data_IF_195745914783
#
_entry.id   IF_195745914783
#
_cell.length_a   1.000
_cell.length_b   1.000
_cell.length_c   1.000
_cell.angle_alpha   90.00
_cell.angle_beta   90.00
_cell.angle_gamma   90.00
#
_symmetry.space_group_name_H-M   'P 1'
#
loop_
_entity.id
_entity.type
_entity.pdbx_description
1 polymer ?
#
# COMPACT_ATOMS: atom_id res chain seq x y z
N UNK A 1 -30.20 -17.89 -11.95
CA UNK A 1 -29.65 -16.44 -11.46
C UNK A 1 -28.48 -16.77 -10.37
N UNK A 2 -28.88 -17.59 -9.42
CA UNK A 2 -27.44 -18.23 -8.41
C UNK A 2 -26.34 -18.01 -9.31
N UNK A 3 -26.09 -18.59 -10.42
CA UNK A 3 -24.38 -18.64 -10.76
C UNK A 3 -23.84 -17.09 -11.34
N UNK A 4 -24.66 -16.29 -11.73
CA UNK A 4 -24.34 -15.50 -12.61
C UNK A 4 -23.89 -14.33 -10.97
N UNK A 5 -24.92 -14.67 -10.02
CA UNK A 5 -24.08 -13.67 -8.90
C UNK A 5 -22.96 -14.39 -8.68
N UNK A 6 -22.53 -16.01 -8.20
CA UNK A 6 -21.53 -16.32 -7.98
C UNK A 6 -20.30 -15.58 -9.00
N UNK A 7 -20.63 -15.94 -10.39
CA UNK A 7 -19.33 -15.03 -11.30
C UNK A 7 -19.29 -13.89 -10.88
N UNK A 8 -20.05 -12.60 -10.91
CA UNK A 8 -19.80 -11.61 -10.08
C UNK A 8 -19.42 -11.55 -8.88
N UNK A 9 -19.43 -12.50 -8.13
CA UNK A 9 -19.18 -12.45 -6.76
C UNK A 9 -17.11 -13.01 -6.88
N UNK A 10 -16.99 -13.85 -7.54
CA UNK A 10 -15.67 -14.48 -8.09
C UNK A 10 -14.60 -13.36 -9.04
N UNK A 11 -15.41 -12.15 -9.64
CA UNK A 11 -14.90 -11.25 -9.89
C UNK A 11 -14.89 -10.23 -9.25
N UNK A 12 -15.24 -9.89 -8.45
CA UNK A 12 -14.99 -8.82 -7.37
C UNK A 12 -13.75 -9.45 -6.31
N UNK A 13 -13.93 -10.73 -5.67
CA UNK A 13 -13.46 -11.13 -4.73
C UNK A 13 -11.86 -11.26 -5.56
N UNK A 14 -11.91 -11.65 -6.62
CA UNK A 14 -10.37 -11.65 -7.51
C UNK A 14 -9.47 -10.29 -7.41
N UNK A 15 -10.70 -9.14 -7.76
CA UNK A 15 -9.83 -8.12 -8.04
C UNK A 15 -9.42 -7.13 -7.14
N UNK A 16 -10.09 -7.74 -5.83
CA UNK A 16 -9.86 -7.26 -4.85
C UNK A 16 -8.45 -8.08 -4.02
N UNK A 17 -8.18 -9.02 -4.24
CA UNK A 17 -6.75 -9.60 -4.27
C UNK A 17 -5.91 -9.44 -4.82
N UNK A 18 -6.32 -9.14 -6.40
CA UNK A 18 -5.15 -8.66 -7.16
C UNK A 18 -4.69 -7.21 -7.01
N UNK A 19 -5.56 -6.22 -6.18
CA UNK A 19 -5.24 -4.64 -5.94
C UNK A 19 -4.35 -4.92 -4.57
N UNK A 20 -5.03 -5.75 -3.79
CA UNK A 20 -4.01 -6.08 -2.55
C UNK A 20 -2.46 -6.45 -2.87
N UNK A 21 -2.69 -7.11 -3.97
CA UNK A 21 -1.06 -7.74 -3.98
C UNK A 21 -0.63 -6.38 -5.12
N UNK A 22 -1.19 -5.89 -5.54
CA UNK A 22 -0.02 -4.80 -6.33
C UNK A 22 0.07 -3.59 -5.48
N UNK A 23 -0.75 -3.12 -4.35
CA UNK A 23 -0.35 -2.50 -3.15
C UNK A 23 0.57 -2.74 -2.03
N UNK A 24 1.14 -3.90 -1.62
CA UNK A 24 2.15 -4.94 -1.45
C UNK A 24 3.06 -5.19 -2.53
N UNK A 25 3.08 -5.45 -3.54
CA UNK A 25 4.40 -5.15 -4.22
C UNK A 25 5.00 -4.07 -4.84
N UNK A 26 7.06 -3.80 -4.43
CA UNK A 26 7.17 -2.98 -4.92
C UNK A 26 7.01 -2.73 -6.24
N UNK A 27 6.98 -1.49 -6.76
CA UNK A 27 7.24 -1.66 -8.84
C UNK A 27 8.24 -1.65 -8.97
N UNK A 28 9.57 -1.36 -8.51
CA UNK A 28 10.88 -1.81 -8.53
C UNK A 28 11.48 -2.99 -7.80
N UNK A 29 12.28 -3.97 -8.13
CA UNK A 29 13.02 -5.02 -7.55
C UNK A 29 13.93 -4.01 -6.50
N UNK A 30 14.00 -4.38 -5.18
CA UNK A 30 14.82 -3.71 -4.64
C UNK A 30 16.55 -3.82 -4.40
N UNK A 31 17.08 -2.70 -5.42
CA UNK A 31 18.34 -2.64 -5.31
C UNK A 31 19.01 -2.37 -3.66
N UNK A 32 19.53 -3.72 -3.28
CA UNK A 32 19.68 -3.53 -2.04
C UNK A 32 21.62 -2.50 -2.01
N UNK A 33 21.84 -2.80 -3.33
CA UNK A 33 23.59 -2.12 -3.38
C UNK A 33 23.58 -0.59 -3.53
N UNK A 34 22.12 0.05 -4.31
CA UNK A 34 21.90 1.78 -4.14
C UNK A 34 21.48 2.44 -2.39
N UNK A 35 20.74 1.20 -2.29
CA UNK A 35 20.18 1.67 -0.62
C UNK A 35 20.99 2.01 0.63
N UNK A 36 21.99 3.42 0.18
CA UNK A 36 22.59 4.18 1.27
C UNK A 36 21.77 4.22 2.48
N UNK A 37 22.51 2.61 3.26
CA UNK A 37 21.80 2.77 4.88
C UNK A 37 21.18 4.17 5.89
N UNK A 38 20.11 4.02 5.90
CA UNK A 38 19.41 4.20 6.96
C UNK A 38 19.14 3.06 7.69
N UNK A 39 20.00 2.88 8.82
CA UNK A 39 19.97 1.63 9.79
C UNK A 39 19.41 0.46 9.14
N UNK A 40 20.27 -0.30 8.64
CA UNK A 40 20.20 -1.56 8.33
C UNK A 40 19.38 -2.13 9.99
N UNK A 41 19.18 -1.69 11.21
CA UNK A 41 18.84 -2.36 12.12
C UNK A 41 17.38 -1.48 12.99
N UNK A 42 16.78 -0.83 12.05
CA UNK A 42 15.58 -0.59 12.58
C UNK A 42 14.51 -1.46 11.52
N UNK A 43 13.99 -1.96 13.46
CA UNK A 43 13.06 -3.02 13.54
C UNK A 43 11.96 -2.78 12.90
N UNK A 44 11.47 -1.72 12.49
CA UNK A 44 10.34 -0.74 12.07
C UNK A 44 10.45 -1.24 10.17
N UNK A 45 11.52 -1.30 9.54
CA UNK A 45 10.86 -1.75 8.41
C UNK A 45 11.07 -3.03 8.32
N UNK A 46 11.98 -3.88 8.57
CA UNK A 46 11.94 -5.41 8.72
C UNK A 46 10.28 -5.78 8.80
N UNK A 47 9.35 -5.23 10.18
CA UNK A 47 8.05 -5.10 10.59
C UNK A 47 7.34 -4.69 9.27
N UNK A 48 7.54 -3.69 8.91
CA UNK A 48 6.60 -3.33 7.41
C UNK A 48 6.81 -4.57 5.97
N UNK A 49 8.10 -4.61 6.09
CA UNK A 49 8.19 -5.93 5.36
C UNK A 49 7.53 -7.30 5.33
N UNK A 50 7.81 -7.36 6.17
CA UNK A 50 6.80 -8.55 7.29
C UNK A 50 5.73 -8.70 7.00
N UNK A 51 4.91 -7.65 7.55
CA UNK A 51 3.36 -7.08 7.05
C UNK A 51 3.21 -7.24 5.78
N UNK A 52 3.80 -6.39 5.08
CA UNK A 52 3.18 -6.40 3.26
C UNK A 52 3.54 -8.05 2.75
N UNK A 53 4.52 -8.92 3.54
CA UNK A 53 4.29 -10.54 2.87
C UNK A 53 3.33 -11.41 3.64
N UNK A 54 3.05 -10.86 4.26
CA UNK A 54 1.70 -11.19 5.99
C UNK A 54 0.45 -11.11 4.49
N UNK A 55 0.23 -9.68 4.60
CA UNK A 55 -1.32 -9.05 3.65
C UNK A 55 -1.13 -9.81 2.06
N UNK A 56 -0.20 -10.32 1.61
CA UNK A 56 -0.42 -11.11 -0.04
C UNK A 56 -0.50 -12.44 0.43
N UNK A 57 -0.17 -12.92 1.72
CA UNK A 57 -0.20 -14.56 2.07
C UNK A 57 -1.87 -14.29 2.53
N UNK A 58 -2.10 -13.63 3.59
CA UNK A 58 -3.42 -13.63 4.12
C UNK A 58 -4.41 -13.47 3.03
N UNK A 59 -4.48 -12.40 1.87
CA UNK A 59 -5.31 -11.94 1.04
C UNK A 59 -5.49 -13.04 0.30
N UNK A 60 -4.26 -13.69 0.13
CA UNK A 60 -4.77 -14.98 -1.29
C UNK A 60 -5.88 -16.07 -0.39
N UNK A 61 -5.16 -16.52 0.85
CA UNK A 61 -5.65 -17.28 1.36
C UNK A 61 -7.46 -17.30 1.52
N UNK A 62 -7.49 -15.38 2.38
CA UNK A 62 -8.59 -15.57 2.37
C UNK A 62 -9.75 -15.40 0.74
N UNK A 63 -8.91 -14.91 -0.26
CA UNK A 63 -9.77 -15.08 -1.56
C UNK A 63 -10.04 -16.88 -1.80
N UNK A 64 -8.85 -17.58 -1.93
CA UNK A 64 -9.23 -19.15 -1.84
C UNK A 64 -10.26 -19.54 -1.42
N UNK A 65 -10.28 -19.51 0.17
CA UNK A 65 -11.23 -20.23 1.05
C UNK A 65 -12.76 -19.22 0.75
N UNK A 66 -12.85 -17.96 -0.13
CA UNK A 66 -13.97 -17.67 0.07
C UNK A 66 -14.77 -18.01 -1.94
N UNK A 67 -13.79 -18.21 -2.37
CA UNK A 67 -14.06 -18.95 -3.72
C UNK A 67 -14.41 -20.27 -3.32
N UNK A 68 -13.60 -21.06 -3.20
CA UNK A 68 -14.02 -22.51 -2.59
C UNK A 68 -15.91 -22.61 -1.62
N UNK A 69 -15.90 -21.71 -0.80
CA UNK A 69 -17.13 -21.95 -0.58
C UNK A 69 -18.30 -21.33 -1.04
N UNK A 70 -17.55 -20.28 -1.83
CA UNK A 70 -18.99 -19.71 -2.60
C UNK A 70 -19.72 -20.87 -3.56
N UNK A 71 -19.04 -21.68 -4.05
CA UNK A 71 -18.79 -22.34 -5.08
C UNK A 71 -19.51 -24.06 -4.42
N UNK A 72 -18.83 -24.43 -3.21
CA UNK A 72 -19.06 -25.73 -2.97
C UNK A 72 -20.42 -25.65 -2.38
N UNK A 73 -20.67 -24.01 -1.61
CA UNK A 73 -21.99 -24.15 -0.45
C UNK A 73 -22.62 -22.79 -0.74
N UNK A 74 -23.42 -22.48 -2.24
CA UNK A 74 -23.63 -21.28 -2.22
C UNK A 74 -24.69 -20.54 -1.65
N UNK A 75 -25.46 -21.35 -0.67
CA UNK A 75 -26.49 -21.07 0.56
C UNK A 75 -25.96 -20.48 1.28
N UNK A 76 -25.67 -18.97 1.08
CA UNK A 76 -25.78 -17.50 2.01
C UNK A 76 -24.42 -16.67 1.10
N UNK A 77 -23.81 -17.48 -0.16
CA UNK A 77 -23.06 -16.59 -0.69
C UNK A 77 -24.19 -15.41 -1.08
N UNK A 78 -24.07 -14.07 -0.65
CA UNK A 78 -24.37 -12.82 -1.61
C UNK A 78 -23.68 -11.76 -2.00
N UNK A 79 -24.28 -10.79 -2.62
CA UNK A 79 -23.08 -9.40 -2.62
C UNK A 79 -23.89 -8.68 -2.15
N UNK A 80 -23.57 -7.88 -1.27
CA UNK A 80 -24.17 -6.98 -0.78
C UNK A 80 -23.47 -5.66 -0.78
N UNK A 81 -23.92 -4.67 -0.65
CA UNK A 81 -23.41 -3.12 -0.45
C UNK A 81 -22.21 -2.50 -0.26
N UNK A 82 -21.88 -3.09 0.71
CA UNK A 82 -20.50 -3.30 1.39
C UNK A 82 -19.34 -4.58 0.98
N UNK A 83 -19.72 -5.47 -0.21
CA UNK A 83 -18.46 -5.72 -0.67
C UNK A 83 -19.07 -5.25 -2.03
N UNK A 84 -19.71 -4.50 -2.84
CA UNK A 84 -19.57 -3.72 -3.55
C UNK A 84 -18.57 -2.35 -3.34
N UNK A 85 -19.22 -1.54 -2.12
CA UNK A 85 -18.23 -0.85 -2.03
C UNK A 85 -16.67 -0.97 -1.15
N UNK A 86 -16.53 -2.01 -0.34
CA UNK A 86 -15.20 -2.60 -0.29
C UNK A 86 -14.67 -2.79 -1.81
N UNK A 87 -15.11 -3.24 -2.39
CA UNK A 87 -14.16 -3.63 -3.84
C UNK A 87 -14.07 -2.77 -4.58
N UNK A 88 -14.99 -1.50 -4.72
CA UNK A 88 -14.87 -0.27 -5.26
C UNK A 88 -14.08 1.08 -4.63
N UNK A 89 -13.91 0.80 -3.51
CA UNK A 89 -12.57 1.37 -2.37
C UNK A 89 -11.45 0.52 -2.92
N UNK A 90 -11.09 -0.69 -2.91
CA UNK A 90 -10.02 -1.44 -2.71
C UNK A 90 -9.64 -0.67 -4.10
N UNK A 91 -10.23 -0.73 -5.09
CA UNK A 91 -9.97 -0.19 -6.76
C UNK A 91 -9.40 0.95 -6.65
N UNK A 92 -10.32 1.75 -6.21
CA UNK A 92 -9.80 3.48 -6.21
C UNK A 92 -8.35 3.93 -5.19
N UNK A 93 -7.97 3.08 -3.63
CA UNK A 93 -7.17 3.14 -3.74
C UNK A 93 -5.66 2.68 -4.19
N UNK A 94 -6.03 1.64 -4.77
CA UNK A 94 -5.11 1.14 -5.70
C UNK A 94 -4.66 1.43 -6.86
N UNK A 95 -5.46 2.19 -7.65
CA UNK A 95 -4.81 3.02 -8.37
C UNK A 95 -4.27 4.45 -7.99
N UNK A 96 -5.08 4.89 -7.32
CA UNK A 96 -4.49 6.37 -6.70
C UNK A 96 -3.26 6.00 -6.26
N UNK A 97 -2.50 5.01 -5.15
CA UNK A 97 -1.64 4.35 -5.09
C UNK A 97 -0.44 3.96 -6.21
N UNK A 98 -0.86 3.69 -7.33
CA UNK A 98 -0.40 3.13 -8.37
C UNK A 98 0.18 4.47 -9.21
N UNK A 99 -0.77 5.50 -9.36
CA UNK A 99 -0.31 6.39 -9.53
C UNK A 99 0.66 7.31 -8.96
N UNK A 100 0.79 7.23 -8.04
CA UNK A 100 1.90 8.09 -6.79
C UNK A 100 3.15 7.46 -7.45
N UNK A 101 3.13 6.15 -7.33
CA UNK A 101 4.54 5.41 -8.25
C UNK A 101 5.02 5.93 -9.07
N UNK A 102 3.56 5.74 -9.99
CA UNK A 102 4.24 6.75 -11.25
C UNK A 102 4.56 7.97 -11.27
N UNK A 103 4.10 8.77 -10.46
CA UNK A 103 4.31 10.10 -10.83
C UNK A 103 6.18 10.50 -9.89
N UNK A 104 6.01 9.58 -8.81
CA UNK A 104 7.66 9.64 -8.33
C UNK A 104 8.57 8.90 -8.99
N UNK A 105 8.22 8.00 -9.89
CA UNK A 105 8.91 7.40 -11.27
C UNK A 105 10.54 7.16 -10.08
N UNK A 106 11.40 7.02 -11.16
CA UNK A 106 12.81 6.77 -10.40
C UNK A 106 13.33 7.21 -9.26
N UNK A 107 12.58 7.67 -8.35
CA UNK A 107 12.60 8.47 -7.18
C UNK A 107 11.84 7.71 -6.26
N UNK A 108 11.37 7.19 -6.41
CA UNK A 108 10.48 5.80 -4.96
C UNK A 108 11.12 4.63 -5.13
N UNK A 109 11.54 4.56 -3.82
CA UNK A 109 12.04 3.09 -3.20
C UNK A 109 11.07 2.62 -1.86
N UNK A 110 10.97 1.41 -2.00
CA UNK A 110 9.69 0.93 -0.78
C UNK A 110 10.46 0.93 0.22
N UNK A 111 12.10 1.05 0.32
CA UNK A 111 12.71 1.54 1.46
C UNK A 111 12.93 2.57 1.65
N UNK A 112 13.30 2.88 2.93
CA UNK A 112 14.13 4.62 3.14
C UNK A 112 15.31 4.86 2.63
N UNK A 113 15.30 4.48 1.16
CA UNK A 113 16.51 4.67 0.04
C UNK A 113 16.86 6.41 -0.26
N UNK A 114 18.11 6.56 0.12
CA UNK A 114 18.32 8.08 -0.12
C UNK A 114 19.10 7.94 -1.44
N UNK A 115 18.13 8.44 -2.66
CA UNK A 115 19.24 8.54 -3.87
C UNK A 115 20.26 9.38 -3.75
N UNK A 116 21.23 10.00 -2.74
CA UNK A 116 22.22 10.55 -2.58
C UNK A 116 23.28 9.99 -3.48
N UNK A 117 23.99 10.86 -4.46
CA UNK A 117 24.86 10.46 -5.20
C UNK A 117 25.11 8.39 -5.81
N UNK A 118 25.09 9.02 -7.85
CA UNK A 118 25.66 8.59 -8.47
C UNK A 118 27.34 8.58 -8.39
N UNK A 119 27.58 8.74 -6.87
CA UNK A 119 29.49 8.59 -7.02
C UNK A 119 30.01 7.79 -7.68
N UNK A 120 29.80 8.16 -9.18
CA UNK A 120 31.04 7.24 -9.98
C UNK A 120 32.27 8.18 -9.61
N UNK A 121 33.62 7.23 -8.97
CA UNK A 121 34.87 7.37 -9.07
C UNK A 121 35.24 8.04 -9.73
N UNK A 122 35.97 9.57 -9.30
CA UNK A 122 37.02 10.01 -9.98
C UNK A 122 38.03 9.27 -11.06
N UNK A 123 37.29 9.37 -12.05
CA UNK A 123 38.42 9.08 -12.79
C UNK A 123 38.84 10.21 -13.52
N UNK A 124 39.85 10.37 -12.84
CA UNK A 124 41.09 11.54 -13.71
C UNK A 124 41.24 12.17 -15.29
N UNK A 125 39.93 12.25 -15.81
CA UNK A 125 39.97 12.74 -17.81
C UNK A 125 38.98 13.63 -17.39
N UNK A 126 40.18 15.00 -17.23
CA UNK A 126 39.86 16.05 -17.75
C UNK A 126 39.69 16.30 -18.82
N UNK A 127 38.35 16.74 -19.47
CA UNK A 127 37.66 17.57 -20.45
C UNK A 127 36.42 16.66 -20.93
N UNK A 128 35.42 17.77 -20.17
CA UNK A 128 34.40 17.64 -20.45
C UNK A 128 33.47 19.50 -20.03
N UNK A 129 33.08 20.41 -20.83
CA UNK A 129 31.85 21.32 -19.88
C UNK A 129 31.16 20.73 -19.96
N UNK A 130 30.03 20.67 -19.33
CA UNK A 130 28.56 21.00 -19.30
C UNK A 130 27.89 18.92 -19.60
N UNK A 131 28.15 18.66 -17.97
CA UNK A 131 26.50 17.94 -18.10
C UNK A 131 26.38 17.60 -16.06
N UNK A 132 26.15 18.47 -15.53
CA UNK A 132 25.62 18.34 -14.20
C UNK A 132 23.95 17.41 -14.42
N UNK A 133 24.43 15.94 -14.55
CA UNK A 133 22.68 15.54 -14.04
C UNK A 133 22.05 15.73 -12.97
N UNK A 134 21.35 16.33 -13.29
CA UNK A 134 20.22 17.08 -11.91
C UNK A 134 19.77 16.56 -11.06
N UNK A 135 20.22 16.70 -9.45
CA UNK A 135 19.79 15.63 -8.65
C UNK A 135 17.73 16.13 -8.54
N UNK A 136 17.28 14.95 -8.67
CA UNK A 136 15.98 14.80 -8.69
C UNK A 136 15.36 15.55 -7.95
N UNK A 137 14.77 17.06 -7.88
CA UNK A 137 14.22 17.26 -6.89
C UNK A 137 13.47 17.26 -6.36
N UNK A 138 12.58 17.46 -5.56
CA UNK A 138 11.29 17.06 -4.89
C UNK A 138 9.51 17.02 -5.76
N UNK A 139 9.21 16.27 -5.37
CA UNK A 139 7.94 16.40 -6.55
C UNK A 139 6.76 16.83 -5.52
N UNK A 140 5.77 17.89 -6.00
CA UNK A 140 4.81 18.64 -6.27
C UNK A 140 3.73 19.04 -6.66
N UNK A 141 3.52 18.11 -7.31
CA UNK A 141 3.06 17.61 -8.50
C UNK A 141 1.80 17.05 -8.40
N UNK A 142 0.23 17.03 -8.99
CA UNK A 142 -0.63 15.93 -9.14
C UNK A 142 -1.46 15.50 -7.51
N UNK A 143 -1.53 14.83 -6.95
CA UNK A 143 -1.61 14.28 -5.48
C UNK A 143 -0.91 14.80 -4.54
N UNK A 144 0.44 14.89 -4.96
CA UNK A 144 1.39 15.76 -4.44
C UNK A 144 1.14 17.23 -3.63
N UNK A 145 0.47 17.95 -4.52
CA UNK A 145 0.00 19.42 -4.45
C UNK A 145 -1.30 20.03 -3.35
N UNK A 146 -1.69 18.62 -2.93
CA UNK A 146 -2.72 18.38 -1.94
C UNK A 146 -2.44 17.96 -1.13
N UNK A 147 -1.65 16.95 -0.84
CA UNK A 147 -1.03 16.00 0.46
C UNK A 147 0.00 15.34 0.56
N UNK A 148 0.84 15.34 0.83
CA UNK A 148 2.26 15.08 1.51
C UNK A 148 2.61 13.45 0.83
N UNK A 149 1.69 12.62 1.59
CA UNK A 149 1.76 11.52 1.32
C UNK A 149 0.56 10.45 0.86
N UNK A 150 0.08 11.05 -0.37
CA UNK A 150 -1.30 9.98 -1.08
C UNK A 150 -0.89 8.86 -0.99
N UNK A 151 0.34 8.50 -1.44
CA UNK A 151 0.44 6.85 -1.50
C UNK A 151 -0.01 6.28 -0.21
N UNK A 152 0.17 6.45 0.95
CA UNK A 152 -0.09 5.73 2.26
C UNK A 152 -1.82 6.28 2.27
N UNK A 153 -2.53 7.16 2.06
CA UNK A 153 -3.87 7.31 1.79
C UNK A 153 -4.34 6.25 0.87
N UNK A 154 -4.31 6.02 -0.28
CA UNK A 154 -4.44 5.04 -1.07
C UNK A 154 -4.12 3.70 -0.60
N UNK A 155 -2.91 3.01 0.25
CA UNK A 155 -2.72 1.97 0.60
C UNK A 155 -3.69 1.68 1.98
N UNK A 156 -3.75 2.75 2.43
CA UNK A 156 -4.90 2.52 3.53
C UNK A 156 -6.60 2.49 2.88
N UNK A 157 -7.06 2.82 2.22
CA UNK A 157 -8.16 2.85 1.29
C UNK A 157 -8.03 1.58 0.64
N UNK A 158 -6.91 1.16 0.19
CA UNK A 158 -7.19 -0.21 -0.37
C UNK A 158 -7.29 -1.53 0.67
N UNK A 159 -6.84 -1.34 1.52
CA UNK A 159 -6.39 -2.13 2.73
C UNK A 159 -8.30 -2.21 3.80
N UNK A 160 -8.42 -0.95 4.03
CA UNK A 160 -9.98 -0.66 4.41
C UNK A 160 -10.92 -1.95 3.58
N UNK A 161 -11.15 -0.94 2.16
CA UNK A 161 -12.05 -1.70 0.96
C UNK A 161 -12.28 -3.60 1.36
N UNK A 162 -10.72 -4.07 1.26
CA UNK A 162 -10.36 -5.47 1.23
C UNK A 162 -11.15 -5.78 2.60
N UNK A 163 -10.27 -5.35 3.50
CA UNK A 163 -11.63 -5.83 5.03
C UNK A 163 -12.78 -5.82 4.75
N UNK A 164 -13.06 -4.84 4.01
CA UNK A 164 -15.38 -4.61 4.13
C UNK A 164 -15.33 -5.72 3.14
N UNK A 165 -14.37 -6.12 1.70
CA UNK A 165 -15.21 -7.04 1.35
C UNK A 165 -14.96 -8.28 1.76
N UNK A 166 -13.79 -9.07 2.65
CA UNK A 166 -14.26 -10.17 3.08
C UNK A 166 -14.46 -10.14 4.56
N UNK A 167 -15.00 -8.98 5.27
CA UNK A 167 -15.86 -8.91 6.28
C UNK A 167 -17.30 -8.57 5.88
N UNK A 168 -17.41 -8.30 4.91
CA UNK A 168 -19.19 -7.84 4.66
C UNK A 168 -20.00 -9.64 4.62
N UNK A 169 -21.80 -9.27 5.02
CA UNK A 169 -22.39 -10.06 5.41
C UNK A 169 -22.50 -11.08 4.44
N UNK A 170 -22.68 -11.93 3.84
CA UNK A 170 -22.63 -12.95 2.89
C UNK A 170 -21.07 -13.29 2.04
N UNK A 171 -19.83 -12.95 3.16
CA UNK A 171 -18.31 -13.44 2.78
C UNK A 171 -18.50 -14.58 3.45
N UNK A 172 -17.85 -15.48 3.18
CA UNK A 172 -17.45 -16.82 3.67
C UNK A 172 -16.40 -16.90 5.15
N UNK A 173 -16.06 -15.65 5.27
CA UNK A 173 -15.75 -15.34 7.04
C UNK A 173 -16.99 -14.85 7.99
N UNK A 174 -18.23 -15.01 7.23
CA UNK A 174 -19.69 -14.46 7.30
C UNK A 174 -20.36 -15.36 8.06
N UNK A 175 -20.67 -16.38 6.87
CA UNK A 175 -21.85 -17.18 6.70
C UNK A 175 -21.26 -19.14 6.56
N UNK A 176 -20.41 -19.04 7.08
CA UNK A 176 -19.48 -20.81 6.58
C UNK A 176 -19.93 -21.37 8.43
N UNK A 177 -21.21 -22.48 7.78
CA UNK A 177 -21.48 -23.19 8.46
C UNK A 177 -20.37 -24.49 8.78
N UNK A 178 -19.84 -24.41 7.65
CA UNK A 178 -18.64 -25.39 7.31
C UNK A 178 -17.52 -25.10 7.77
N UNK A 179 -17.29 -24.71 8.76
CA UNK A 179 -15.79 -23.32 9.09
C UNK A 179 -16.01 -23.33 10.41
N UNK A 180 -15.15 -24.39 11.07
CA UNK A 180 -15.01 -23.94 12.50
C UNK A 180 -15.51 -22.55 13.06
N UNK A 181 -15.80 -21.92 14.08
CA UNK A 181 -16.24 -20.90 14.59
C UNK A 181 -14.87 -19.92 15.12
N UNK A 182 -13.98 -20.81 15.79
CA UNK A 182 -13.12 -20.41 15.89
C UNK A 182 -12.16 -19.94 14.98
N UNK A 183 -11.84 -20.32 13.61
CA UNK A 183 -10.99 -20.19 12.71
C UNK A 183 -11.68 -19.18 11.95
N UNK A 184 -13.33 -18.52 11.65
CA UNK A 184 -13.79 -17.81 11.22
C UNK A 184 -13.61 -16.25 12.45
N UNK A 185 -13.67 -16.45 13.95
CA UNK A 185 -13.29 -15.83 14.71
C UNK A 185 -11.60 -14.81 14.71
N UNK A 186 -11.06 -16.01 14.38
CA UNK A 186 -9.73 -15.68 14.39
C UNK A 186 -9.26 -15.08 12.71
N UNK A 187 -9.71 -15.34 11.85
CA UNK A 187 -9.53 -14.27 10.71
C UNK A 187 -10.35 -13.30 10.86
N UNK A 188 -11.21 -12.84 11.22
CA UNK A 188 -11.79 -11.68 11.88
C UNK A 188 -10.99 -10.83 12.25
N UNK A 189 -10.60 -11.26 13.66
CA UNK A 189 -9.81 -10.85 14.37
C UNK A 189 -8.18 -10.62 13.84
N UNK A 190 -7.75 -11.20 13.01
CA UNK A 190 -6.79 -11.31 11.92
C UNK A 190 -6.71 -10.15 10.96
N UNK A 191 -8.18 -9.74 10.53
CA UNK A 191 -8.29 -8.73 9.49
C UNK A 191 -8.45 -7.36 10.03
N UNK A 192 -9.23 -7.61 11.42
CA UNK A 192 -9.47 -5.96 12.21
C UNK A 192 -8.21 -6.02 12.87
N UNK A 193 -7.30 -6.54 13.79
CA UNK A 193 -5.86 -6.49 13.92
C UNK A 193 -4.67 -6.02 12.40
N UNK A 194 -4.98 -6.19 11.18
CA UNK A 194 -4.19 -5.91 10.35
C UNK A 194 -4.41 -4.19 10.11
N UNK A 195 -5.99 -4.45 10.22
CA UNK A 195 -6.39 -2.77 9.82
C UNK A 195 -6.15 -1.54 10.83
N UNK A 196 -6.13 -2.16 11.70
CA UNK A 196 -5.96 -0.86 12.93
C UNK A 196 -4.34 -0.90 13.40
N UNK A 197 -3.73 -1.83 12.62
CA UNK A 197 -1.99 -1.98 12.40
C UNK A 197 -1.71 -0.60 11.98
N UNK A 198 -2.70 -0.34 11.25
CA UNK A 198 -2.01 0.83 9.83
C UNK A 198 -2.37 2.29 10.57
N UNK A 199 -3.05 2.28 11.74
CA UNK A 199 -3.13 3.77 12.58
C UNK A 199 -2.29 4.01 13.26
N UNK A 200 -1.03 3.15 13.38
CA UNK A 200 0.22 3.68 14.74
C UNK A 200 1.37 2.98 13.35
N UNK A 201 1.13 1.93 12.47
CA UNK A 201 2.58 2.21 11.80
C UNK A 201 2.70 3.36 10.57
N UNK A 202 1.54 3.40 10.05
CA UNK A 202 1.65 4.84 8.91
C UNK A 202 2.17 5.69 9.30
N UNK A 203 1.07 6.63 10.45
CA UNK A 203 2.12 8.03 10.80
C UNK A 203 3.38 7.58 11.44
N UNK A 204 3.85 6.48 11.83
CA UNK A 204 5.30 6.38 12.60
C UNK A 204 6.34 6.31 11.33
N UNK A 205 5.77 5.69 10.54
CA UNK A 205 6.60 5.66 9.15
C UNK A 205 6.86 7.01 8.14
N UNK A 206 5.77 7.39 8.07
CA UNK A 206 5.40 8.87 7.58
C UNK A 206 6.46 9.98 7.98
N UNK A 207 6.62 10.20 9.67
CA UNK A 207 7.57 10.67 10.46
C UNK A 207 9.15 10.39 10.26
N UNK A 208 9.39 9.51 9.62
CA UNK A 208 10.75 8.65 9.51
C UNK A 208 10.94 8.83 8.15
N UNK A 209 9.69 9.48 7.21
CA UNK A 209 10.23 9.53 5.74
C UNK A 209 10.03 11.14 5.60
N UNK A 210 9.64 12.02 6.41
CA UNK A 210 9.63 13.57 6.27
C UNK A 210 11.25 13.77 7.40
N UNK A 211 11.80 13.13 8.51
CA UNK A 211 12.86 13.53 8.70
C UNK A 211 13.57 13.35 7.45
N UNK A 212 13.66 11.79 6.89
CA UNK A 212 14.65 11.84 6.06
C UNK A 212 14.47 12.95 4.75
N UNK A 213 13.37 13.28 4.40
CA UNK A 213 13.39 14.43 3.07
C UNK A 213 13.61 15.68 3.86
N UNK A 214 13.26 15.98 4.96
CA UNK A 214 13.97 17.25 5.45
C UNK A 214 15.26 17.37 5.70
N UNK A 215 16.16 16.22 5.77
CA UNK A 215 17.61 16.09 5.99
C UNK A 215 18.04 16.21 4.04
N UNK A 216 17.22 15.69 3.42
CA UNK A 216 17.93 15.55 1.86
C UNK A 216 17.47 16.83 0.93
N UNK A 217 16.23 17.25 1.68
CA UNK A 217 15.55 18.47 0.59
C UNK A 217 16.07 19.90 1.57
N UNK A 218 16.39 19.89 3.04
CA UNK A 218 16.29 21.23 3.63
C UNK A 218 15.31 22.28 3.35
N UNK A 219 15.41 23.22 3.19
CA UNK A 219 14.97 24.91 2.54
C UNK A 219 13.87 24.08 1.60
N UNK A 220 13.82 23.73 1.00
CA UNK A 220 12.90 23.06 -0.09
C UNK A 220 11.35 22.35 0.54
N UNK A 221 12.07 20.97 0.93
CA UNK A 221 11.62 20.68 2.11
C UNK A 221 10.53 21.29 3.16
N UNK A 222 10.83 22.27 3.61
CA UNK A 222 10.27 23.99 4.45
C UNK A 222 9.46 24.13 3.77
N UNK A 223 10.16 25.11 2.84
CA UNK A 223 8.31 25.52 1.71
C UNK A 223 7.29 24.94 1.08
N UNK A 224 7.93 23.34 0.96
CA UNK A 224 6.57 22.43 0.61
C UNK A 224 5.97 22.26 1.66
N UNK A 225 6.07 21.85 2.94
CA UNK A 225 5.56 21.96 4.30
C UNK A 225 4.53 22.81 4.75
N UNK A 226 5.31 24.14 4.17
CA UNK A 226 4.48 25.53 4.76
C UNK A 226 3.55 25.71 3.21
N UNK A 227 3.26 25.38 2.24
CA UNK A 227 2.39 25.28 1.25
C UNK A 227 0.73 24.18 1.08
N UNK A 228 1.84 22.74 1.49
CA UNK A 228 1.03 21.36 1.90
C UNK A 228 0.89 20.99 2.96
N UNK A 229 0.18 22.10 3.97
CA UNK A 229 0.32 21.59 5.53
C UNK A 229 0.01 20.09 5.94
N UNK A 230 -0.87 19.66 5.38
CA UNK A 230 -1.57 17.92 5.35
C UNK A 230 -0.61 16.97 5.11
N UNK A 231 0.10 15.69 5.42
CA UNK A 231 0.05 14.49 5.51
C UNK A 231 -0.07 14.08 4.61
N UNK A 232 -1.52 13.40 5.23
CA UNK A 232 -2.59 12.24 4.14
C UNK A 232 -3.78 12.76 4.12
N UNK A 233 -4.26 13.21 5.21
CA UNK A 233 -6.17 13.71 4.96
C UNK A 233 -6.20 15.33 5.31
N UNK A 234 -6.41 15.80 4.47
CA UNK A 234 -6.46 17.56 4.55
C UNK A 234 -7.53 17.47 5.70
N UNK A 235 -7.33 18.53 6.36
CA UNK A 235 -8.21 18.91 7.45
C UNK A 235 -8.17 17.90 8.65
N UNK A 236 -7.30 16.73 8.75
CA UNK A 236 -7.02 15.73 10.29
C UNK A 236 -5.57 15.85 9.93
N UNK A 237 -5.04 15.91 9.13
CA UNK A 237 -3.35 15.10 9.54
C UNK A 237 -2.61 15.15 7.71
#
# INVERSE_FOLDING_TARGET
MATATLVVKTALVLATAVCLHMNATPPRPIDSSKARQYDKEDKSERAFVGVAKFLKIFAWSATAVELFLSWTSPNGASITAWTILGAVLTLWGTVLRQYCFRLLGDRFTFELATHSGSTRTPSTDVGAPGSATPALGLVTTGPYAWVRHPSYLGGCVALYGACAVFMAPGSALTVSAHIPPLLVHSAQMATLSLALSTLASVPRRIQKEEEMLQSEFGAQWQSYVRTVPWAVVPGLY
#
